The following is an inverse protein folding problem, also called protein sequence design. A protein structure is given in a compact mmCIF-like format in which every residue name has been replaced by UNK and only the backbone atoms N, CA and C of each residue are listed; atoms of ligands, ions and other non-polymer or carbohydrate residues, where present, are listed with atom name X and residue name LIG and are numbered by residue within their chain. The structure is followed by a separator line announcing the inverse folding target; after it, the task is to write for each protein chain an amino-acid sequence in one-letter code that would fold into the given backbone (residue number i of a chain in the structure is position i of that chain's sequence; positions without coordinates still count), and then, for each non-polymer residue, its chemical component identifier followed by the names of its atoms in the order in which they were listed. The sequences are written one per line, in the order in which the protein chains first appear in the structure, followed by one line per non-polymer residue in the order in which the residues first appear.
data_IF_992265129641
#
_entry.id   IF_992265129641
#
_cell.length_a   1.000
_cell.length_b   1.000
_cell.length_c   1.000
_cell.angle_alpha   90.00
_cell.angle_beta   90.00
_cell.angle_gamma   90.00
#
_symmetry.space_group_name_H-M   'P 1'
#
loop_
_entity.id
_entity.type
_entity.pdbx_description
1 polymer ?
#
# COMPACT_ATOMS: atom_id res chain seq x y z
N UNK A 1 19.90 -1.21 -26.12
CA UNK A 1 20.98 -0.89 -24.52
C UNK A 1 20.33 -1.71 -23.55
N UNK A 2 21.12 -2.86 -23.51
CA UNK A 2 20.53 -3.83 -22.10
C UNK A 2 21.51 -3.46 -20.93
N UNK A 3 20.23 -3.02 -20.00
CA UNK A 3 20.91 -2.61 -18.81
C UNK A 3 21.54 -3.50 -17.64
N UNK A 4 22.33 -3.43 -16.88
CA UNK A 4 23.39 -4.16 -16.68
C UNK A 4 23.67 -3.90 -15.03
N UNK A 5 22.78 -4.62 -13.94
CA UNK A 5 22.58 -4.50 -12.11
C UNK A 5 23.80 -5.49 -11.81
N UNK A 6 24.77 -5.13 -11.94
CA UNK A 6 25.84 -6.08 -11.15
C UNK A 6 26.65 -7.15 -11.97
N UNK A 7 26.53 -6.70 -13.37
CA UNK A 7 27.09 -7.32 -14.11
C UNK A 7 26.20 -8.28 -14.73
N UNK A 8 24.59 -8.30 -14.43
CA UNK A 8 23.81 -9.45 -15.36
C UNK A 8 22.83 -8.31 -15.96
N UNK A 9 22.86 -9.23 -17.46
CA UNK A 9 21.92 -8.56 -18.01
C UNK A 9 20.61 -8.14 -17.93
N UNK A 10 20.08 -7.24 -16.88
CA UNK A 10 18.70 -7.78 -16.48
C UNK A 10 18.02 -6.11 -16.35
N UNK A 11 16.82 -6.24 -17.15
CA UNK A 11 15.55 -4.90 -17.89
C UNK A 11 14.70 -5.26 -16.59
N UNK A 12 14.90 -4.60 -15.55
CA UNK A 12 13.39 -4.43 -14.65
C UNK A 12 12.29 -3.73 -15.30
N UNK A 13 12.38 -3.15 -16.46
CA UNK A 13 11.36 -2.54 -16.90
C UNK A 13 10.86 -2.78 -18.35
N UNK A 14 11.58 -4.14 -18.74
CA UNK A 14 11.66 -4.83 -19.90
C UNK A 14 9.92 -4.74 -20.50
N UNK A 15 9.96 -4.96 -22.05
CA UNK A 15 8.49 -5.10 -22.75
C UNK A 15 7.95 -6.70 -22.23
N UNK A 16 8.35 -7.55 -21.54
CA UNK A 16 8.08 -8.73 -20.73
C UNK A 16 7.30 -8.64 -19.31
N UNK A 17 8.06 -7.49 -19.16
CA UNK A 17 7.41 -7.31 -17.20
C UNK A 17 6.05 -6.45 -18.02
N UNK A 18 5.87 -5.72 -19.26
CA UNK A 18 4.58 -5.03 -19.40
C UNK A 18 3.29 -6.08 -19.39
N UNK A 19 3.51 -7.34 -19.45
CA UNK A 19 1.97 -7.94 -19.86
C UNK A 19 1.50 -8.48 -18.26
N UNK A 20 2.28 -8.79 -17.62
CA UNK A 20 1.87 -8.71 -16.24
C UNK A 20 1.44 -7.16 -15.51
N UNK A 21 2.08 -6.23 -15.80
CA UNK A 21 1.57 -5.02 -15.14
C UNK A 21 0.63 -4.30 -15.90
N UNK A 22 -0.20 -4.61 -17.01
CA UNK A 22 -1.09 -4.69 -17.88
C UNK A 22 -2.32 -5.68 -17.15
N UNK A 23 -1.78 -6.78 -16.64
CA UNK A 23 -2.97 -8.01 -16.05
C UNK A 23 -2.90 -7.48 -14.68
N UNK A 24 -2.48 -6.74 -14.15
CA UNK A 24 -2.46 -5.98 -12.47
C UNK A 24 -3.57 -5.09 -12.53
N UNK A 25 -3.56 -3.85 -13.93
CA UNK A 25 -4.14 -3.47 -13.84
C UNK A 25 -6.11 -3.31 -14.32
N UNK A 26 -6.22 -4.58 -14.67
CA UNK A 26 -7.44 -5.25 -15.37
C UNK A 26 -7.88 -5.55 -13.93
N UNK A 27 -6.81 -6.80 -13.33
CA UNK A 27 -7.44 -7.19 -11.80
C UNK A 27 -8.14 -6.15 -10.86
N UNK A 28 -7.15 -4.75 -11.05
CA UNK A 28 -7.97 -3.78 -10.45
C UNK A 28 -9.26 -3.18 -11.03
N UNK A 29 -9.41 -3.13 -12.51
CA UNK A 29 -10.88 -2.65 -13.07
C UNK A 29 -12.29 -3.73 -12.64
N UNK A 30 -11.68 -5.00 -12.86
CA UNK A 30 -12.22 -6.24 -12.28
C UNK A 30 -12.97 -5.68 -11.07
N UNK A 31 -12.08 -5.88 -10.11
CA UNK A 31 -12.37 -5.27 -8.71
C UNK A 31 -13.36 -4.00 -8.17
N UNK A 32 -12.75 -3.10 -9.20
CA UNK A 32 -13.81 -1.63 -9.14
C UNK A 32 -14.88 -2.06 -9.25
N UNK A 33 -15.12 -2.74 -11.04
CA UNK A 33 -16.61 -2.82 -11.18
C UNK A 33 -17.38 -4.14 -10.31
N UNK A 34 -16.69 -4.74 -9.49
CA UNK A 34 -17.58 -6.06 -8.42
C UNK A 34 -18.53 -4.54 -7.43
N UNK A 35 -17.30 -4.07 -6.85
CA UNK A 35 -17.72 -3.03 -6.00
C UNK A 35 -18.87 -2.22 -6.30
N UNK A 36 -18.63 -1.81 -7.51
CA UNK A 36 -20.19 -0.81 -8.42
C UNK A 36 -21.26 -1.65 -8.37
N UNK A 37 -21.12 -2.79 -8.79
CA UNK A 37 -22.32 -3.96 -9.48
C UNK A 37 -23.35 -4.42 -8.06
N UNK A 38 -22.57 -3.98 -6.83
CA UNK A 38 -23.40 -4.24 -5.76
C UNK A 38 -24.12 -3.30 -5.21
N UNK A 39 -25.29 -3.18 -4.66
CA UNK A 39 -25.73 -2.15 -3.83
C UNK A 39 -25.57 -2.64 -2.50
N UNK A 40 -25.85 -4.20 -2.23
CA UNK A 40 -25.68 -3.92 -0.46
C UNK A 40 -24.35 -3.60 -0.55
N UNK A 41 -24.05 -3.27 0.99
CA UNK A 41 -22.43 -2.66 1.68
C UNK A 41 -21.77 -4.13 2.07
N UNK A 42 -22.52 -5.07 2.59
CA UNK A 42 -22.38 -6.37 2.96
C UNK A 42 -21.93 -7.40 2.09
N UNK A 43 -22.56 -7.63 0.82
CA UNK A 43 -22.55 -8.09 -0.49
C UNK A 43 -21.25 -7.52 -1.27
N UNK A 44 -21.27 -6.24 -0.81
CA UNK A 44 -19.69 -6.07 -1.48
C UNK A 44 -18.67 -6.11 -0.50
N UNK A 45 -18.61 -5.77 0.91
CA UNK A 45 -17.28 -6.22 1.78
C UNK A 45 -17.23 -8.16 1.29
N UNK A 46 -18.26 -8.67 1.55
CA UNK A 46 -18.17 -10.74 1.62
C UNK A 46 -17.49 -10.75 -0.15
N UNK A 47 -17.72 -9.98 -1.07
CA UNK A 47 -17.04 -10.70 -2.68
C UNK A 47 -15.82 -9.88 -2.67
N UNK A 48 -15.57 -8.78 -2.02
CA UNK A 48 -14.47 -8.46 -2.23
C UNK A 48 -12.74 -9.00 -1.57
N UNK A 49 -13.52 -9.70 -0.31
CA UNK A 49 -13.09 -10.18 1.04
C UNK A 49 -12.50 -11.56 0.11
N UNK A 50 -13.85 -12.20 -0.31
CA UNK A 50 -13.49 -13.82 -1.27
C UNK A 50 -12.67 -13.80 -2.92
N UNK A 51 -12.64 -12.63 -3.10
CA UNK A 51 -11.96 -12.16 -4.45
C UNK A 51 -10.38 -12.16 -3.79
N UNK A 52 -10.46 -11.05 -2.94
CA UNK A 52 -8.97 -10.74 -2.51
C UNK A 52 -8.42 -12.39 -1.96
N UNK A 53 -8.97 -13.11 -1.12
CA UNK A 53 -8.83 -15.04 -0.22
C UNK A 53 -8.47 -16.11 -1.55
N UNK A 54 -9.20 -15.56 -2.52
CA UNK A 54 -9.17 -16.79 -3.80
C UNK A 54 -7.79 -16.34 -4.39
N UNK A 55 -7.24 -15.04 -4.74
CA UNK A 55 -6.44 -14.28 -5.83
C UNK A 55 -4.82 -14.89 -4.66
N UNK A 56 -4.88 -14.50 -3.81
CA UNK A 56 -4.08 -14.77 -2.96
C UNK A 56 -3.49 -16.10 -2.15
N UNK A 57 -4.32 -17.25 -2.51
CA UNK A 57 -4.26 -18.23 -2.55
C UNK A 57 -3.75 -18.66 -3.32
N UNK A 58 -4.13 -18.01 -4.74
CA UNK A 58 -3.64 -18.96 -6.54
C UNK A 58 -2.32 -18.00 -6.43
N UNK A 59 -2.07 -16.59 -5.73
CA UNK A 59 -0.52 -16.61 -5.99
C UNK A 59 -0.06 -17.32 -5.23
N UNK A 60 -0.36 -17.92 -3.99
CA UNK A 60 0.90 -18.68 -3.41
C UNK A 60 0.93 -19.71 -3.88
N UNK A 61 0.16 -20.64 -4.19
CA UNK A 61 -0.04 -21.54 -5.43
C UNK A 61 1.01 -21.36 -6.48
N UNK A 62 0.70 -20.48 -6.98
CA UNK A 62 2.21 -20.14 -8.42
C UNK A 62 3.13 -20.02 -7.99
N UNK A 63 3.37 -19.54 -6.71
CA UNK A 63 4.69 -19.00 -6.38
C UNK A 63 5.64 -20.53 -6.52
N UNK A 64 5.24 -21.97 -5.99
CA UNK A 64 5.92 -23.03 -6.53
C UNK A 64 6.47 -23.10 -7.46
N UNK A 65 6.04 -22.71 -8.87
CA UNK A 65 6.48 -22.95 -9.97
C UNK A 65 6.82 -21.69 -10.63
N UNK A 66 6.75 -20.24 -10.00
CA UNK A 66 7.38 -19.05 -10.44
C UNK A 66 7.39 -17.96 -9.17
N UNK A 67 8.47 -18.20 -8.76
CA UNK A 67 8.86 -17.67 -7.03
C UNK A 67 8.42 -15.83 -7.51
N UNK A 68 7.78 -15.87 -6.12
CA UNK A 68 7.26 -13.74 -6.02
C UNK A 68 8.34 -13.13 -6.61
N UNK A 69 8.40 -12.80 -7.23
CA UNK A 69 9.30 -10.92 -7.96
C UNK A 69 9.07 -10.33 -8.37
N UNK A 70 9.51 -8.84 -7.78
CA UNK A 70 8.84 -7.62 -7.59
C UNK A 70 10.13 -7.55 -9.18
N UNK A 71 11.09 -7.75 -9.04
CA UNK A 71 11.90 -6.98 -10.12
C UNK A 71 11.35 -7.54 -11.75
N UNK A 72 10.70 -8.69 -11.87
CA UNK A 72 10.55 -9.17 -13.27
C UNK A 72 8.76 -9.32 -13.21
N UNK A 73 8.10 -8.58 -12.44
CA UNK A 73 6.81 -8.62 -12.07
C UNK A 73 6.31 -10.14 -12.27
N UNK A 74 6.63 -10.73 -11.70
CA UNK A 74 6.08 -12.28 -12.12
C UNK A 74 4.49 -12.58 -11.55
N UNK A 75 3.79 -13.53 -12.21
CA UNK A 75 2.84 -13.62 -12.25
C UNK A 75 1.78 -13.94 -10.57
N UNK A 76 2.98 -14.73 -10.38
CA UNK A 76 2.56 -15.05 -8.51
C UNK A 76 2.61 -13.76 -7.58
N UNK A 77 3.70 -12.81 -8.21
CA UNK A 77 3.51 -11.68 -7.37
C UNK A 77 2.35 -10.33 -7.96
N UNK A 78 1.69 -10.69 -8.84
CA UNK A 78 0.87 -9.98 -9.50
C UNK A 78 -0.47 -10.60 -8.61
N UNK A 79 -0.92 -12.04 -8.96
CA UNK A 79 -2.02 -12.36 -7.98
C UNK A 79 -1.79 -12.37 -6.25
N UNK A 80 -0.69 -12.38 -5.61
CA UNK A 80 -0.29 -11.57 -3.79
C UNK A 80 -0.63 -10.57 -3.72
N UNK A 81 -0.04 -9.34 -4.53
CA UNK A 81 -0.45 -8.10 -4.53
C UNK A 81 -1.63 -7.70 -4.55
N UNK A 82 -2.15 -7.84 -5.65
CA UNK A 82 -3.79 -8.18 -5.61
C UNK A 82 -4.78 -8.54 -4.95
N UNK A 83 -4.74 -9.86 -4.29
CA UNK A 83 -5.57 -10.40 -3.82
C UNK A 83 -4.94 -9.52 -2.21
N UNK A 84 -3.89 -9.42 -1.61
CA UNK A 84 -3.71 -8.59 -0.58
C UNK A 84 -4.08 -7.02 -0.61
N UNK A 85 -4.27 -6.24 -1.46
CA UNK A 85 -4.75 -5.15 -1.80
C UNK A 85 -6.46 -5.40 -2.01
N UNK A 86 -6.72 -6.21 -2.49
CA UNK A 86 -7.97 -6.63 -2.27
C UNK A 86 -8.93 -6.59 -1.08
N UNK A 87 -8.29 -7.61 0.12
CA UNK A 87 -8.09 -7.30 1.52
C UNK A 87 -8.40 -6.51 2.33
N UNK A 88 -7.06 -5.95 1.91
CA UNK A 88 -7.06 -4.68 2.46
C UNK A 88 -8.33 -3.46 2.38
N UNK A 89 -8.86 -2.92 0.95
CA UNK A 89 -9.82 -2.40 0.33
C UNK A 89 -11.27 -3.21 1.20
N UNK A 90 -11.19 -4.51 1.25
CA UNK A 90 -12.59 -4.97 1.70
C UNK A 90 -12.50 -4.40 2.95
N UNK A 91 -11.48 -4.78 3.69
CA UNK A 91 -11.74 -4.31 5.60
C UNK A 91 -11.94 -2.84 5.15
N UNK A 92 -11.46 -1.54 4.65
CA UNK A 92 -11.48 -0.76 4.41
C UNK A 92 -13.11 -0.41 4.09
N UNK A 93 -14.06 -1.21 3.51
CA UNK A 93 -14.93 -1.05 3.06
C UNK A 93 -15.80 -1.36 4.24
N UNK A 94 -15.79 -2.36 4.97
CA UNK A 94 -16.35 -2.45 6.15
C UNK A 94 -16.30 -1.48 7.34
N UNK A 95 -14.95 -0.81 7.48
CA UNK A 95 -14.35 -0.15 8.16
C UNK A 95 -15.64 1.23 8.07
N UNK A 96 -14.94 1.74 6.99
CA UNK A 96 -15.40 3.23 6.70
C UNK A 96 -17.26 3.22 6.28
N UNK A 97 -18.13 2.31 5.39
CA UNK A 97 -18.92 1.99 5.13
C UNK A 97 -20.19 1.52 6.05
N UNK A 98 -19.41 0.32 6.67
CA UNK A 98 -20.37 -0.47 7.43
C UNK A 98 -20.21 0.35 9.41
N UNK A 99 -19.52 -0.30 10.01
CA UNK A 99 -18.93 0.57 11.05
C UNK A 99 -18.99 2.04 11.53
N UNK A 100 -18.29 2.82 10.36
CA UNK A 100 -18.71 4.00 10.77
C UNK A 100 -20.05 4.70 10.66
N UNK A 101 -20.52 4.25 9.89
CA UNK A 101 -22.08 5.30 9.87
C UNK A 101 -22.75 4.20 11.63
N UNK A 102 -22.83 3.09 11.53
CA UNK A 102 -23.02 2.39 12.31
C UNK A 102 -22.77 3.37 13.85
N UNK A 103 -21.24 3.46 14.09
CA UNK A 103 -21.08 4.15 15.47
C UNK A 103 -21.59 5.48 15.22
N UNK A 104 -21.70 6.70 14.09
CA UNK A 104 -21.99 7.71 14.24
C UNK A 104 -23.61 8.04 14.51
N UNK A 105 -24.48 7.14 14.15
CA UNK A 105 -25.84 6.50 14.82
C UNK A 105 -26.61 6.83 15.94
N UNK A 106 -25.09 5.65 16.95
CA UNK A 106 -25.41 6.06 18.35
C UNK A 106 -24.94 7.71 18.73
N UNK A 107 -25.83 7.82 19.68
CA UNK A 107 -24.80 9.18 20.38
C UNK A 107 -24.09 8.91 21.79
N UNK A 108 -22.97 9.83 21.80
CA UNK A 108 -21.85 8.97 22.65
C UNK A 108 -22.10 9.16 24.00
N UNK A 109 -22.68 8.65 24.58
CA UNK A 109 -22.47 8.04 26.01
C UNK A 109 -21.79 8.31 27.14
N UNK A 110 -20.44 7.84 26.58
CA UNK A 110 -19.22 7.93 27.09
C UNK A 110 -18.09 8.51 26.25
N UNK A 111 -16.80 8.88 27.47
CA UNK A 111 -15.77 9.41 26.60
C UNK A 111 -14.93 8.47 25.61
N UNK A 112 -14.93 7.40 26.08
CA UNK A 112 -14.33 6.08 25.13
C UNK A 112 -14.85 6.49 23.80
N UNK A 113 -16.46 6.22 23.95
CA UNK A 113 -16.95 6.48 22.86
C UNK A 113 -16.95 7.74 21.74
N UNK A 114 -16.49 9.39 22.34
CA UNK A 114 -16.48 10.28 21.78
C UNK A 114 -14.90 10.38 21.55
N UNK A 115 -14.17 9.38 22.00
CA UNK A 115 -12.90 9.37 21.19
C UNK A 115 -12.77 8.64 20.14
N UNK A 116 -13.26 7.27 20.20
CA UNK A 116 -13.43 6.58 19.01
C UNK A 116 -13.96 7.46 18.05
N UNK A 117 -15.00 7.78 18.24
CA UNK A 117 -16.19 8.71 17.28
C UNK A 117 -15.48 9.70 16.90
N UNK A 118 -14.28 10.71 17.05
CA UNK A 118 -13.08 11.44 16.65
C UNK A 118 -12.04 10.80 15.92
N UNK A 119 -11.74 9.86 16.45
CA UNK A 119 -10.56 9.09 16.06
C UNK A 119 -11.06 8.43 14.76
N UNK A 120 -12.16 8.09 14.37
CA UNK A 120 -13.01 6.86 13.10
C UNK A 120 -12.88 8.13 11.96
N UNK A 121 -13.62 9.69 12.33
CA UNK A 121 -13.99 10.79 11.50
C UNK A 121 -12.84 10.85 10.80
N UNK A 122 -11.43 10.96 11.89
CA UNK A 122 -10.02 11.45 11.53
C UNK A 122 -9.57 10.96 10.31
N UNK A 123 -9.97 9.46 10.58
CA UNK A 123 -9.26 8.33 9.58
C UNK A 123 -10.11 8.74 8.30
N UNK A 124 -11.59 8.76 8.01
CA UNK A 124 -12.40 8.58 6.99
C UNK A 124 -11.87 9.91 6.52
N UNK A 125 -11.40 11.33 6.67
CA UNK A 125 -11.27 12.42 6.29
C UNK A 125 -9.95 12.26 5.78
N UNK A 126 -8.82 11.51 6.30
CA UNK A 126 -7.70 11.07 5.59
C UNK A 126 -7.91 10.26 4.56
N UNK A 127 -8.84 9.00 4.00
CA UNK A 127 -8.67 8.38 2.93
C UNK A 127 -9.72 9.06 2.02
N UNK A 128 -10.16 10.19 2.32
CA UNK A 128 -10.87 11.11 1.70
C UNK A 128 -9.95 12.14 0.85
N UNK A 129 -8.98 12.07 1.40
CA UNK A 129 -8.35 13.21 0.85
C UNK A 129 -7.39 12.48 -0.02
N UNK A 130 -6.98 11.38 0.03
CA UNK A 130 -5.94 9.91 -0.68
C UNK A 130 -6.74 9.74 -2.57
N UNK A 131 -8.53 9.43 -1.36
CA UNK A 131 -9.08 9.11 -3.02
C UNK A 131 -9.70 9.93 -3.88
N UNK A 132 -9.88 11.28 -3.42
CA UNK A 132 -10.13 12.25 -4.43
C UNK A 132 -9.47 12.74 -5.36
N UNK A 133 -7.95 13.00 -4.68
CA UNK A 133 -6.59 12.91 -5.57
C UNK A 133 -5.70 12.45 -5.21
N UNK A 134 -5.64 11.09 -6.09
CA UNK A 134 -4.43 10.14 -5.91
C UNK A 134 -3.12 10.60 -6.40
N UNK A 135 -3.72 10.97 -8.01
CA UNK A 135 -2.73 11.35 -8.83
C UNK A 135 -1.55 12.61 -8.34
N UNK A 136 -2.16 13.59 -7.56
CA UNK A 136 -1.62 14.34 -6.92
C UNK A 136 -0.52 14.44 -5.62
N UNK A 137 -1.34 13.22 -4.99
CA UNK A 137 -0.50 12.71 -3.49
C UNK A 137 0.45 12.13 -4.03
N UNK A 138 0.49 11.32 -5.82
CA UNK A 138 1.41 10.07 -6.26
C UNK A 138 2.75 11.17 -6.74
N UNK A 139 2.34 12.12 -7.37
CA UNK A 139 3.28 13.22 -7.46
C UNK A 139 3.86 13.73 -6.47
N UNK A 140 3.08 14.19 -5.81
CA UNK A 140 3.89 15.11 -4.25
C UNK A 140 5.00 13.75 -3.26
N UNK A 141 4.42 13.17 -3.83
CA UNK A 141 4.97 11.61 -2.56
C UNK A 141 6.64 11.58 -3.52
N UNK A 142 6.47 10.82 -5.07
CA UNK A 142 7.61 11.04 -5.55
C UNK A 142 8.46 12.29 -5.66
N UNK A 143 7.84 13.59 -5.43
CA UNK A 143 8.53 14.95 -5.51
C UNK A 143 9.15 14.45 -4.08
N UNK A 144 8.46 14.94 -2.88
CA UNK A 144 9.32 14.42 -1.70
C UNK A 144 10.48 13.64 -1.35
N UNK A 145 10.06 12.32 -1.69
CA UNK A 145 10.78 11.36 -1.62
C UNK A 145 12.82 11.70 -2.29
N UNK A 146 12.35 11.99 -3.79
CA UNK A 146 13.69 12.74 -4.61
C UNK A 146 14.25 13.93 -3.90
N UNK A 147 12.93 14.88 -3.82
CA UNK A 147 13.81 15.97 -2.68
C UNK A 147 14.71 15.57 -1.06
N UNK A 148 14.33 14.42 -0.47
CA UNK A 148 14.91 13.95 0.66
C UNK A 148 15.66 12.88 0.24
N UNK A 149 16.09 12.45 -1.12
CA UNK A 149 17.00 11.62 -1.01
C UNK A 149 18.18 12.67 -1.88
N UNK A 150 18.14 14.02 -2.37
CA UNK A 150 19.18 14.58 -2.94
C UNK A 150 19.80 15.37 -1.95
N UNK A 151 18.90 15.70 -0.69
CA UNK A 151 19.67 17.04 0.47
C UNK A 151 20.55 16.13 1.23
N UNK A 152 22.05 16.23 1.14
CA UNK A 152 23.08 15.46 1.52
C UNK A 152 24.07 16.67 2.85
N UNK A 153 23.79 15.66 3.61
CA UNK A 153 24.55 16.51 4.57
C UNK A 153 25.45 15.88 5.61
N UNK A 154 26.99 16.18 6.12
CA UNK A 154 27.73 15.19 6.80
C UNK A 154 27.35 15.14 8.14
N UNK A 155 27.28 14.36 9.24
CA UNK A 155 27.11 13.45 10.28
C UNK A 155 27.84 12.71 11.17
N UNK A 156 28.73 13.28 11.76
CA UNK A 156 29.87 12.45 12.42
C UNK A 156 30.48 11.67 11.47
N UNK A 157 31.14 12.23 10.68
CA UNK A 157 32.14 12.30 9.50
C UNK A 157 31.20 11.44 8.25
N UNK A 158 30.31 11.02 8.77
CA UNK A 158 29.13 10.22 7.25
C UNK A 158 28.70 11.06 6.60
N UNK A 159 28.75 11.05 5.37
CA UNK A 159 27.74 11.51 4.29
C UNK A 159 25.91 10.83 4.95
N UNK A 160 25.14 11.71 5.07
CA UNK A 160 24.18 11.34 5.17
C UNK A 160 23.06 12.08 3.94
N UNK A 161 22.50 11.14 3.57
CA UNK A 161 20.48 12.00 2.88
C UNK A 161 19.72 11.97 3.98
N UNK A 162 18.98 12.65 4.10
CA UNK A 162 17.58 12.76 4.91
C UNK A 162 16.92 11.49 5.36
N UNK A 163 17.01 10.66 4.24
CA UNK A 163 16.27 9.23 4.45
C UNK A 163 17.12 8.52 4.64
N UNK A 164 18.51 8.59 4.48
CA UNK A 164 19.38 7.22 5.31
C UNK A 164 19.93 7.81 6.79
N UNK A 165 19.88 8.91 7.02
CA UNK A 165 19.92 9.68 8.57
C UNK A 165 18.29 9.37 9.50
N UNK A 166 17.18 9.28 8.87
CA UNK A 166 16.01 8.93 9.51
C UNK A 166 15.98 7.57 9.66
N UNK A 167 16.59 6.46 8.71
CA UNK A 167 16.64 5.27 8.91
C UNK A 167 17.44 4.60 9.93
N UNK A 168 18.79 5.04 9.74
CA UNK A 168 19.85 4.53 10.72
C UNK A 168 20.21 5.34 11.99
N UNK A 169 19.39 6.29 11.78
CA UNK A 169 19.83 6.71 13.33
C UNK A 169 19.04 6.89 14.03
N UNK A 170 17.72 6.83 14.12
CA UNK A 170 16.41 6.82 14.07
C UNK A 170 15.49 5.61 14.92
N UNK A 171 15.54 5.07 13.54
CA UNK A 171 14.35 3.85 13.48
C UNK A 171 14.94 2.47 13.45
N UNK A 172 16.49 2.43 13.08
CA UNK A 172 17.04 0.91 12.62
C UNK A 172 17.30 0.91 14.54
N UNK A 173 18.09 1.53 15.42
CA UNK A 173 18.17 1.30 16.83
C UNK A 173 16.73 1.15 17.83
N UNK A 174 15.95 1.33 17.10
CA UNK A 174 14.80 0.94 18.22
C UNK A 174 13.86 -0.48 17.65
N UNK A 175 14.09 -0.83 16.41
CA UNK A 175 12.80 -1.48 15.58
C UNK A 175 14.03 -2.71 14.97
N UNK A 176 15.41 -2.61 14.91
CA UNK A 176 16.10 -3.38 14.41
C UNK A 176 16.20 -3.41 12.71
N UNK A 177 16.83 -3.70 11.92
CA UNK A 177 16.73 -3.99 10.45
C UNK A 177 15.05 -4.04 10.00
N UNK A 178 14.82 -4.98 10.15
CA UNK A 178 13.26 -5.17 9.22
C UNK A 178 12.35 -4.14 9.85
N UNK A 179 12.39 -4.25 11.03
CA UNK A 179 11.45 -3.51 11.78
C UNK A 179 11.22 -1.64 11.43
N UNK A 180 12.92 -1.01 11.48
CA UNK A 180 13.44 0.14 11.40
C UNK A 180 13.02 0.45 9.98
N UNK A 181 12.86 -0.66 8.85
CA UNK A 181 12.97 0.01 7.67
C UNK A 181 10.72 0.02 7.10
N UNK A 182 10.23 -0.90 8.06
CA UNK A 182 8.92 -0.83 8.18
C UNK A 182 8.41 0.46 8.58
N UNK A 183 9.18 0.26 9.65
CA UNK A 183 8.89 1.97 10.41
C UNK A 183 9.01 3.26 9.93
N UNK A 184 10.38 3.50 9.19
CA UNK A 184 10.00 4.29 8.06
C UNK A 184 9.65 4.25 6.89
N UNK A 185 9.02 3.50 5.98
CA UNK A 185 8.55 3.52 5.27
C UNK A 185 6.49 3.98 5.80
N UNK A 186 6.16 3.32 7.06
CA UNK A 186 5.24 3.98 7.52
C UNK A 186 4.67 5.59 8.25
N UNK A 187 6.46 5.67 8.51
CA UNK A 187 6.26 7.40 8.95
C UNK A 187 6.13 8.23 7.52
N UNK A 188 6.61 8.13 6.67
CA UNK A 188 6.51 8.51 5.37
C UNK A 188 4.86 8.62 4.46
N UNK A 189 4.20 7.50 5.03
CA UNK A 189 2.96 7.42 4.58
C UNK A 189 2.75 8.52 5.01
N UNK A 190 2.98 8.65 6.54
CA UNK A 190 1.96 9.72 7.73
C UNK A 190 2.20 10.76 7.24
N UNK A 191 4.00 11.57 6.53
CA UNK A 191 4.20 12.88 6.46
C UNK A 191 3.27 13.68 5.15
N UNK A 192 3.08 12.19 4.13
CA UNK A 192 2.55 12.71 3.08
C UNK A 192 0.48 13.04 3.24
#
# INVERSE_FOLDING_TARGET
HIYHLGGIPFDPEGILSTIPAVAHALIGVWVGRLIMHCHDNWDKVTRVLLAGAVMLLFGFCLDYAYPINKSMWSASYVFVTCGLASLLLGILIWILDIRLPELNSVEPATRLQRFQHGFANRWYKFFECFGVNPLFIFCLSAIFVNTMNNIRFTFRDEVYNVWSFWYKVCMQPLFGDTGGSLASALSLILVL
#
